data_IF_485436617246
#
_entry.id   IF_485436617246
#
_cell.length_a   1.000
_cell.length_b   1.000
_cell.length_c   1.000
_cell.angle_alpha   90.00
_cell.angle_beta   90.00
_cell.angle_gamma   90.00
#
_symmetry.space_group_name_H-M   'P 1'
#
loop_
_entity.id
_entity.type
_entity.pdbx_description
1 polymer ?
#
# COMPACT_ATOMS: atom_id res chain seq x y z
N UNK A 1 -10.14 47.75 10.85
CA UNK A 1 -8.09 47.64 11.45
C UNK A 1 -8.01 45.98 10.84
N UNK A 2 -7.30 46.24 9.25
CA UNK A 2 -6.70 45.18 9.15
C UNK A 2 -6.09 43.92 9.68
N UNK A 3 -6.44 42.80 9.99
CA UNK A 3 -5.93 41.59 10.22
C UNK A 3 -4.81 40.84 9.29
N UNK A 4 -3.48 41.19 9.51
CA UNK A 4 -2.59 40.56 8.75
C UNK A 4 -2.31 39.49 8.92
N UNK A 5 -2.52 38.52 7.73
CA UNK A 5 -2.71 37.71 8.07
C UNK A 5 -0.68 37.28 8.32
N UNK A 6 -0.47 37.04 8.68
CA UNK A 6 1.23 36.33 9.02
C UNK A 6 1.34 35.61 7.70
N UNK A 7 1.98 36.24 7.42
CA UNK A 7 2.53 35.72 5.43
C UNK A 7 3.33 34.28 5.89
N UNK A 8 3.02 32.98 5.89
CA UNK A 8 3.63 31.77 5.81
C UNK A 8 4.09 31.72 4.39
N UNK A 9 5.51 31.55 4.54
CA UNK A 9 5.98 31.17 3.20
C UNK A 9 5.97 30.23 2.81
N UNK A 10 5.88 30.03 1.53
CA UNK A 10 5.72 28.77 0.49
C UNK A 10 6.60 27.27 1.13
N UNK A 11 7.88 28.34 1.43
CA UNK A 11 8.64 27.32 2.30
C UNK A 11 8.78 26.75 3.32
N UNK A 12 7.63 27.35 4.05
CA UNK A 12 7.36 26.84 5.55
C UNK A 12 6.35 25.73 5.24
N UNK A 13 5.43 25.24 4.26
CA UNK A 13 4.37 24.61 3.66
C UNK A 13 5.43 23.38 3.67
N UNK A 14 6.27 23.23 2.59
CA UNK A 14 6.70 22.54 1.90
C UNK A 14 7.78 21.73 3.30
N UNK A 15 8.38 22.44 4.54
CA UNK A 15 8.63 21.75 5.02
C UNK A 15 8.21 20.94 6.31
N UNK A 16 6.78 21.42 6.29
CA UNK A 16 5.29 20.73 6.89
C UNK A 16 4.89 19.78 6.51
N UNK A 17 4.64 19.59 4.93
CA UNK A 17 4.78 18.72 4.03
C UNK A 17 5.66 17.28 4.23
N UNK A 18 6.80 17.67 4.08
CA UNK A 18 7.92 16.73 3.99
C UNK A 18 8.17 15.93 5.61
N UNK A 19 7.64 16.58 6.41
CA UNK A 19 7.02 16.00 7.63
C UNK A 19 6.31 15.78 8.30
N UNK A 20 5.26 15.49 7.49
CA UNK A 20 3.88 15.16 7.22
C UNK A 20 4.01 13.56 6.48
N UNK A 21 5.06 13.74 5.46
CA UNK A 21 5.13 12.56 4.18
C UNK A 21 6.32 11.68 5.00
N UNK A 22 7.40 12.56 5.46
CA UNK A 22 9.07 11.73 6.19
C UNK A 22 8.35 11.16 7.98
N UNK A 23 7.38 11.31 8.48
CA UNK A 23 7.56 10.81 9.59
C UNK A 23 7.65 9.16 10.09
N UNK A 24 9.14 9.21 9.91
CA UNK A 24 9.89 8.23 11.07
C UNK A 24 10.83 7.58 10.65
N UNK A 25 12.15 7.93 10.43
CA UNK A 25 13.59 7.60 10.49
C UNK A 25 14.68 8.13 9.33
N UNK A 26 15.25 8.22 9.48
CA UNK A 26 17.04 8.30 9.65
C UNK A 26 17.74 6.91 9.07
N UNK A 27 18.28 7.46 7.80
CA UNK A 27 19.82 7.20 7.71
C UNK A 27 20.28 7.85 6.39
N UNK A 28 21.01 8.61 6.60
CA UNK A 28 21.73 9.16 4.77
C UNK A 28 23.19 8.05 5.23
N UNK A 29 23.56 7.67 4.20
CA UNK A 29 24.66 6.73 3.88
C UNK A 29 25.02 7.29 2.59
N UNK A 30 26.55 7.62 2.54
CA UNK A 30 26.97 8.06 1.47
C UNK A 30 27.44 6.59 0.20
N UNK A 31 27.23 7.13 -0.90
CA UNK A 31 27.75 6.49 -2.02
C UNK A 31 29.82 5.42 -2.05
N UNK A 32 29.79 4.22 -2.46
CA UNK A 32 31.03 3.89 -2.28
C UNK A 32 30.60 3.30 -3.79
N UNK A 33 31.26 3.43 -5.35
CA UNK A 33 31.43 2.60 -5.84
C UNK A 33 31.54 1.19 -6.15
N UNK A 34 31.36 0.35 -7.30
CA UNK A 34 31.02 -1.49 -7.43
C UNK A 34 31.90 -1.42 -8.43
N UNK A 35 32.94 -2.37 -8.23
CA UNK A 35 33.43 -3.36 -8.75
C UNK A 35 32.95 -4.37 -8.75
N UNK A 36 32.92 -5.44 -9.57
CA UNK A 36 31.86 -6.52 -9.93
C UNK A 36 33.10 -7.43 -9.54
N UNK A 37 32.34 -8.16 -8.15
CA UNK A 37 32.69 -9.41 -7.51
C UNK A 37 32.39 -10.69 -7.66
N UNK A 38 33.06 -11.47 -8.31
CA UNK A 38 33.05 -13.07 -8.14
C UNK A 38 32.02 -13.92 -6.97
N UNK A 39 31.54 -15.19 -7.49
CA UNK A 39 31.42 -15.33 -6.58
C UNK A 39 32.03 -16.14 -5.15
N UNK A 40 31.43 -15.58 -4.72
CA UNK A 40 32.44 -15.39 -2.89
C UNK A 40 31.88 -16.78 -2.00
N UNK A 41 32.51 -17.14 -1.94
CA UNK A 41 32.24 -18.80 -0.64
C UNK A 41 32.17 -17.90 0.90
N UNK A 42 30.55 -17.69 1.10
CA UNK A 42 30.67 -17.46 2.64
C UNK A 42 31.79 -16.22 3.32
N UNK A 43 30.99 -14.96 2.87
CA UNK A 43 31.61 -14.13 4.50
C UNK A 43 30.64 -14.50 5.66
N UNK A 44 31.28 -14.35 6.91
CA UNK A 44 30.77 -14.68 8.19
C UNK A 44 29.66 -13.83 7.71
N UNK A 45 28.50 -14.79 8.25
CA UNK A 45 27.04 -14.24 8.60
C UNK A 45 26.84 -14.70 10.54
N UNK A 46 27.00 -12.99 10.61
CA UNK A 46 26.52 -13.18 11.91
C UNK A 46 25.12 -12.92 12.21
N UNK A 47 24.15 -14.03 12.81
CA UNK A 47 23.04 -13.81 13.32
C UNK A 47 22.10 -12.53 14.05
N UNK A 48 22.45 -11.64 13.67
CA UNK A 48 22.19 -10.08 14.89
C UNK A 48 20.82 -9.58 13.91
N UNK A 49 19.83 -9.75 15.02
CA UNK A 49 18.46 -9.19 14.14
C UNK A 49 18.82 -7.52 13.47
N UNK A 50 18.30 -7.09 12.56
CA UNK A 50 18.84 -6.35 11.47
C UNK A 50 17.65 -5.01 12.45
N UNK A 51 18.40 -3.84 12.10
CA UNK A 51 18.18 -2.55 13.48
C UNK A 51 17.42 -1.89 11.90
N UNK A 52 16.48 -2.12 10.92
CA UNK A 52 15.62 -2.01 10.13
C UNK A 52 16.41 -0.96 8.98
N UNK A 53 17.23 -0.92 8.43
CA UNK A 53 17.51 -0.01 7.35
C UNK A 53 16.47 -0.14 6.48
N UNK A 54 15.21 -0.04 6.38
CA UNK A 54 13.48 -0.46 5.93
C UNK A 54 13.61 0.51 4.71
N UNK A 55 14.18 1.33 4.47
CA UNK A 55 14.20 2.58 3.16
C UNK A 55 15.35 2.32 1.96
N UNK A 56 16.03 1.08 3.06
CA UNK A 56 17.57 0.87 1.64
C UNK A 56 17.23 -0.61 1.21
N UNK A 57 15.91 -1.40 1.87
CA UNK A 57 15.72 -2.64 1.19
C UNK A 57 14.41 -2.93 0.28
N UNK A 58 14.75 -4.01 -0.51
CA UNK A 58 13.49 -4.14 -1.16
C UNK A 58 12.90 -5.85 -0.89
N UNK A 59 12.20 -5.91 -0.92
CA UNK A 59 11.91 -7.28 -0.82
C UNK A 59 11.65 -8.11 -2.56
N UNK A 60 12.16 -9.28 -2.53
CA UNK A 60 11.85 -10.02 -4.02
C UNK A 60 11.34 -11.63 -3.78
N UNK A 61 11.79 -12.13 -2.80
CA UNK A 61 10.91 -13.32 -2.24
C UNK A 61 9.72 -13.40 -1.00
N UNK A 62 9.06 -13.89 -0.71
CA UNK A 62 8.17 -14.72 0.17
C UNK A 62 7.78 -15.74 0.43
N UNK A 63 8.34 -16.70 1.52
CA UNK A 63 7.72 -17.86 1.37
C UNK A 63 7.90 -18.34 3.08
N UNK A 64 6.37 -18.26 3.94
CA UNK A 64 6.12 -18.52 5.18
C UNK A 64 7.21 -17.81 6.34
N UNK A 65 7.23 -16.27 6.08
CA UNK A 65 7.78 -15.04 6.14
C UNK A 65 9.17 -15.14 6.22
N UNK A 66 10.11 -15.77 5.62
CA UNK A 66 11.13 -16.11 5.21
C UNK A 66 11.23 -14.94 3.57
N UNK A 67 12.27 -13.97 3.66
CA UNK A 67 12.62 -12.89 2.53
C UNK A 67 13.62 -12.71 2.17
N UNK A 68 13.53 -12.97 1.22
CA UNK A 68 15.55 -12.30 0.23
C UNK A 68 14.31 -11.06 0.12
N UNK A 69 15.39 -10.29 0.25
CA UNK A 69 15.60 -8.80 0.03
C UNK A 69 17.19 -8.32 -0.26
N UNK A 70 17.07 -7.21 -1.61
CA UNK A 70 18.20 -6.49 -2.40
C UNK A 70 18.41 -4.75 -1.61
N UNK A 71 19.66 -4.87 -1.52
CA UNK A 71 19.95 -3.47 -0.90
C UNK A 71 19.80 -2.70 -1.87
N UNK A 72 19.35 -1.21 -1.96
CA UNK A 72 19.27 -0.54 -2.79
C UNK A 72 20.34 0.34 -2.76
N UNK A 73 21.55 0.35 -2.19
CA UNK A 73 22.45 0.98 -2.58
C UNK A 73 23.56 0.23 -2.92
N UNK A 74 23.68 -1.25 -2.43
CA UNK A 74 24.93 -1.93 -2.61
C UNK A 74 25.02 -3.16 -3.56
N UNK A 75 23.29 -3.14 -3.67
CA UNK A 75 22.82 -4.22 -4.65
C UNK A 75 23.00 -5.76 -4.10
N UNK A 76 23.42 -5.75 -2.81
CA UNK A 76 23.61 -6.93 -1.72
C UNK A 76 22.07 -7.76 -2.03
N UNK A 77 22.49 -8.93 -1.39
CA UNK A 77 21.17 -9.76 -1.38
C UNK A 77 21.08 -10.14 0.06
N UNK A 78 20.51 -10.22 0.94
CA UNK A 78 20.38 -10.95 1.89
C UNK A 78 18.81 -11.98 1.85
N UNK A 79 18.64 -12.98 2.79
CA UNK A 79 18.14 -13.74 3.15
C UNK A 79 17.63 -13.53 5.16
N UNK A 80 16.48 -13.14 4.67
CA UNK A 80 15.55 -13.18 6.64
C UNK A 80 15.06 -14.13 6.94
N UNK A 81 14.85 -14.85 8.06
CA UNK A 81 13.99 -15.65 8.53
C UNK A 81 12.79 -14.69 8.96
N UNK A 82 11.97 -15.44 9.23
CA UNK A 82 10.41 -14.58 10.00
C UNK A 82 10.32 -13.60 11.18
N UNK A 83 11.53 -13.94 11.94
CA UNK A 83 11.79 -12.97 13.16
C UNK A 83 12.83 -11.63 12.72
N UNK A 84 12.90 -11.43 11.22
CA UNK A 84 13.79 -10.34 10.62
C UNK A 84 15.78 -10.70 11.18
N UNK A 85 15.66 -11.69 11.90
CA UNK A 85 17.39 -12.03 11.56
C UNK A 85 18.29 -12.74 10.28
N UNK A 86 19.30 -11.67 9.86
CA UNK A 86 19.81 -12.41 8.59
C UNK A 86 20.35 -13.43 8.68
N UNK A 87 19.67 -14.68 7.94
CA UNK A 87 20.20 -16.26 7.94
C UNK A 87 21.46 -16.08 6.67
N UNK A 88 21.37 -15.52 5.43
CA UNK A 88 22.41 -14.94 4.59
C UNK A 88 22.42 -13.88 3.74
N UNK A 89 23.59 -13.77 3.41
CA UNK A 89 23.76 -12.73 2.08
C UNK A 89 25.03 -12.98 1.59
N UNK A 90 24.52 -12.10 0.14
CA UNK A 90 25.38 -11.98 -0.94
C UNK A 90 24.60 -12.22 -2.39
N UNK A 91 24.78 -12.84 -3.34
CA UNK A 91 24.36 -12.91 -4.44
C UNK A 91 22.90 -13.64 -4.24
N UNK A 92 21.51 -12.86 -4.89
CA UNK A 92 20.37 -13.55 -4.84
C UNK A 92 20.27 -14.91 -5.11
N UNK A 93 21.52 -15.97 -5.82
CA UNK A 93 21.40 -17.38 -5.88
C UNK A 93 21.93 -17.50 -4.87
N UNK A 94 22.73 -17.40 -3.78
CA UNK A 94 22.96 -17.86 -2.75
C UNK A 94 22.08 -17.70 -1.55
N UNK A 95 21.51 -16.75 -2.02
CA UNK A 95 20.15 -16.19 -0.83
C UNK A 95 18.82 -17.22 -1.45
N UNK A 96 18.71 -17.64 -2.49
CA UNK A 96 18.07 -18.51 -2.88
C UNK A 96 17.92 -19.65 -2.45
N UNK A 97 19.34 -20.26 -2.67
CA UNK A 97 19.73 -21.13 -2.23
C UNK A 97 19.60 -22.19 -0.91
N UNK A 98 20.18 -21.18 0.08
CA UNK A 98 19.50 -20.83 1.37
C UNK A 98 18.18 -21.02 1.99
N UNK A 99 17.46 -20.11 1.33
CA UNK A 99 15.96 -20.73 1.18
C UNK A 99 15.52 -21.75 0.93
N UNK A 100 15.94 -22.50 -0.29
CA UNK A 100 15.51 -24.13 -0.93
C UNK A 100 15.79 -24.93 0.65
N UNK A 101 16.86 -24.27 1.01
CA UNK A 101 17.70 -25.58 1.93
C UNK A 101 16.84 -25.57 3.43
N UNK A 102 16.31 -24.61 4.03
CA UNK A 102 15.56 -24.09 4.91
C UNK A 102 14.27 -25.03 4.97
N UNK A 103 14.04 -25.43 3.69
CA UNK A 103 12.74 -26.40 2.98
C UNK A 103 11.16 -25.77 3.82
N UNK A 104 11.08 -24.36 4.01
CA UNK A 104 10.02 -23.62 4.82
C UNK A 104 8.91 -23.86 3.96
N UNK A 105 7.81 -24.22 4.55
CA UNK A 105 6.10 -25.21 3.78
C UNK A 105 6.08 -24.25 2.98
N UNK A 106 5.94 -24.98 1.69
CA UNK A 106 5.48 -23.87 0.76
C UNK A 106 3.52 -23.91 0.98
N UNK A 107 3.02 -23.81 1.96
CA UNK A 107 1.82 -24.40 1.84
C UNK A 107 1.41 -23.48 2.91
N UNK A 108 0.54 -22.48 2.32
CA UNK A 108 -0.21 -21.59 3.09
C UNK A 108 -1.38 -22.11 3.56
N UNK A 109 -1.95 -22.30 4.81
CA UNK A 109 -2.98 -22.89 5.27
C UNK A 109 -4.34 -22.13 4.96
N UNK A 110 -4.31 -21.09 4.84
CA UNK A 110 -4.87 -20.05 4.38
C UNK A 110 -4.95 -20.13 2.87
N UNK A 111 -6.36 -20.15 2.43
CA UNK A 111 -5.98 -20.09 0.50
C UNK A 111 -6.27 -18.97 -0.10
N UNK A 112 -5.57 -17.68 1.03
CA UNK A 112 -5.80 -16.23 0.69
C UNK A 112 -4.83 -15.63 1.48
N UNK A 113 -4.25 -14.28 1.20
CA UNK A 113 -3.07 -13.95 1.94
C UNK A 113 -3.33 -12.01 1.54
N UNK A 114 -3.46 -11.15 2.24
CA UNK A 114 -3.45 -9.84 2.10
C UNK A 114 -2.14 -9.11 2.04
N UNK A 115 -1.45 -8.85 0.65
CA UNK A 115 -0.36 -7.73 0.76
C UNK A 115 -0.54 -6.43 1.32
N UNK A 116 0.43 -6.22 2.07
CA UNK A 116 0.45 -4.37 2.23
C UNK A 116 1.38 -3.81 1.29
N UNK A 117 0.88 -2.67 1.34
CA UNK A 117 1.74 -1.68 0.61
C UNK A 117 1.60 -0.28 1.11
N UNK A 118 3.53 0.15 1.65
CA UNK A 118 3.46 1.40 2.22
C UNK A 118 3.25 2.84 1.59
N UNK A 119 3.49 3.81 1.49
CA UNK A 119 3.86 4.96 1.36
C UNK A 119 5.11 5.84 0.93
N UNK A 120 5.32 6.60 0.16
CA UNK A 120 6.70 7.12 0.04
C UNK A 120 7.39 7.41 1.51
N UNK A 121 8.80 7.64 1.17
CA UNK A 121 9.16 7.82 2.79
C UNK A 121 8.91 7.31 3.70
N UNK A 122 7.89 5.80 3.78
CA UNK A 122 7.53 5.09 4.55
C UNK A 122 7.96 3.35 4.71
N UNK A 123 8.33 2.73 5.79
CA UNK A 123 8.31 1.48 5.46
C UNK A 123 7.35 0.50 5.74
N UNK A 124 7.19 -0.84 5.58
CA UNK A 124 6.45 -1.90 5.72
C UNK A 124 5.59 -1.55 7.36
N UNK A 125 6.38 -1.32 8.42
CA UNK A 125 5.76 -1.07 9.65
C UNK A 125 4.98 -0.09 10.09
N UNK A 126 4.89 0.77 8.78
CA UNK A 126 3.64 2.08 8.55
C UNK A 126 2.42 1.40 8.87
N UNK A 127 2.17 0.38 7.46
CA UNK A 127 0.76 -0.39 8.19
C UNK A 127 0.72 -1.58 9.07
N UNK A 128 1.21 -1.95 10.14
CA UNK A 128 1.28 -2.92 11.15
C UNK A 128 -0.20 -2.67 11.81
N UNK A 129 -0.67 -1.74 12.39
CA UNK A 129 -2.06 -1.17 12.87
C UNK A 129 -2.94 -1.94 12.04
N UNK A 130 -3.23 -1.89 10.65
CA UNK A 130 -4.08 -2.23 9.86
C UNK A 130 -3.97 -3.56 9.37
N UNK A 131 -2.47 -4.57 9.41
CA UNK A 131 -2.09 -5.92 9.08
C UNK A 131 -2.81 -6.56 10.24
N UNK A 132 -2.73 -5.81 11.46
CA UNK A 132 -2.79 -6.38 13.11
C UNK A 132 -4.63 -6.60 12.89
N UNK A 133 -5.48 -5.83 12.62
CA UNK A 133 -6.58 -5.56 12.41
C UNK A 133 -7.20 -6.58 11.52
N UNK A 134 -6.45 -6.93 10.00
CA UNK A 134 -7.15 -8.06 9.54
C UNK A 134 -6.97 -9.15 9.66
N UNK A 135 -5.57 -9.37 10.61
CA UNK A 135 -5.29 -10.52 11.28
C UNK A 135 -6.23 -11.32 12.26
N UNK A 136 -6.42 -9.82 12.73
CA UNK A 136 -7.38 -10.18 14.27
C UNK A 136 -8.99 -10.55 13.77
N UNK A 137 -9.56 -10.02 12.36
CA UNK A 137 -10.71 -10.07 11.80
C UNK A 137 -11.25 -11.36 11.38
N UNK A 138 -10.30 -11.52 10.21
CA UNK A 138 -10.44 -12.48 9.23
C UNK A 138 -9.89 -13.70 9.58
N UNK A 139 -8.72 -13.77 10.08
CA UNK A 139 -7.37 -15.02 10.43
C UNK A 139 -6.66 -15.01 8.95
N UNK A 140 -6.91 -14.19 7.81
CA UNK A 140 -5.75 -14.67 7.10
C UNK A 140 -4.52 -13.46 7.24
N UNK A 141 -3.64 -14.27 6.57
CA UNK A 141 -2.56 -14.16 7.01
C UNK A 141 -2.07 -13.06 6.34
N UNK A 142 -1.29 -12.44 6.26
CA UNK A 142 -0.94 -10.89 6.05
C UNK A 142 0.76 -10.16 5.50
N UNK A 143 1.12 -9.79 3.96
CA UNK A 143 2.53 -9.87 4.11
C UNK A 143 2.87 -8.39 3.78
N UNK A 144 3.64 -7.73 4.88
CA UNK A 144 4.11 -6.73 4.82
C UNK A 144 5.36 -6.45 3.88
N UNK A 145 4.96 -5.70 2.76
CA UNK A 145 6.06 -5.41 1.64
C UNK A 145 6.71 -4.24 1.78
N UNK A 146 8.10 -4.49 1.55
CA UNK A 146 8.86 -3.60 2.27
C UNK A 146 9.67 -3.50 0.75
N UNK A 147 9.77 -1.95 0.46
CA UNK A 147 10.64 -1.73 -0.91
C UNK A 147 11.07 0.29 -0.55
N UNK A 148 12.38 -0.02 -1.06
CA UNK A 148 13.46 1.19 -0.98
C UNK A 148 12.91 2.36 -1.69
N UNK A 149 11.35 2.96 -1.31
CA UNK A 149 10.61 3.99 -1.51
C UNK A 149 10.98 4.98 -2.57
N UNK A 150 12.39 5.57 -1.89
CA UNK A 150 12.79 6.78 -2.29
C UNK A 150 14.14 6.49 -2.97
N UNK A 151 14.53 5.10 -3.18
CA UNK A 151 15.45 4.88 -3.79
C UNK A 151 15.33 4.22 -5.23
N UNK A 152 14.04 3.61 -5.40
CA UNK A 152 13.84 3.17 -7.23
C UNK A 152 12.76 3.83 -7.78
N UNK A 153 12.61 3.41 -8.59
CA UNK A 153 11.52 3.84 -9.47
C UNK A 153 10.22 3.02 -9.30
N UNK A 154 8.76 3.27 -9.43
CA UNK A 154 7.57 2.45 -9.00
C UNK A 154 7.93 1.44 -10.42
N UNK A 155 8.15 1.73 -11.33
CA UNK A 155 8.37 -0.27 -12.05
C UNK A 155 9.36 -1.18 -11.68
N UNK A 156 10.47 -0.21 -11.03
CA UNK A 156 11.51 -1.51 -10.44
C UNK A 156 10.16 -1.53 -9.08
N UNK A 157 10.06 -1.03 -7.92
CA UNK A 157 9.01 -1.22 -6.58
C UNK A 157 7.84 -2.71 -7.64
N UNK A 158 7.06 -2.39 -8.61
CA UNK A 158 5.96 -3.28 -8.86
C UNK A 158 6.83 -4.25 -9.72
N UNK A 159 8.00 -4.29 -10.72
CA UNK A 159 8.71 -5.48 -10.93
C UNK A 159 9.10 -6.46 -9.15
N UNK A 160 9.81 -5.81 -8.30
CA UNK A 160 10.12 -6.69 -7.64
C UNK A 160 8.66 -7.03 -6.69
N UNK A 161 7.46 -6.49 -6.26
CA UNK A 161 5.90 -7.43 -6.13
C UNK A 161 5.85 -7.92 -6.88
N UNK A 162 5.81 -8.13 -8.18
CA UNK A 162 6.12 -9.29 -9.23
C UNK A 162 6.90 -10.92 -8.38
N UNK A 163 7.40 -10.39 -8.35
CA UNK A 163 8.99 -11.61 -8.19
C UNK A 163 8.16 -12.05 -6.41
N UNK A 164 7.50 -11.30 -5.44
CA UNK A 164 7.19 -11.68 -4.40
C UNK A 164 6.13 -12.31 -4.88
N UNK A 165 5.18 -11.77 -5.56
CA UNK A 165 3.93 -12.79 -6.12
C UNK A 165 3.95 -14.16 -6.60
N UNK A 166 5.35 -13.85 -7.16
CA UNK A 166 5.57 -15.07 -8.09
C UNK A 166 6.51 -16.19 -6.99
N UNK A 167 6.43 -15.47 -6.11
CA UNK A 167 6.85 -16.61 -4.92
C UNK A 167 6.11 -17.38 -4.03
N UNK A 168 5.08 -16.47 -4.01
CA UNK A 168 3.78 -17.64 -3.40
C UNK A 168 3.26 -18.75 -4.07
N UNK A 169 2.56 -19.66 -3.18
CA UNK A 169 2.15 -20.88 -3.71
C UNK A 169 0.92 -20.47 -4.71
N UNK A 170 1.15 -21.31 -5.98
CA UNK A 170 0.18 -20.74 -7.50
C UNK A 170 -1.46 -21.12 -7.17
N UNK A 171 -1.46 -22.27 -6.16
CA UNK A 171 -3.20 -21.77 -5.73
C UNK A 171 -3.77 -20.71 -4.53
N UNK A 172 -2.42 -19.97 -3.84
CA UNK A 172 -2.72 -19.08 -3.21
C UNK A 172 -3.22 -17.55 -4.10
N UNK A 173 -4.70 -16.82 -3.75
CA UNK A 173 -4.92 -15.96 -4.11
C UNK A 173 -4.60 -14.87 -3.28
N UNK A 174 -4.56 -13.56 -3.91
CA UNK A 174 -4.41 -12.53 -2.70
C UNK A 174 -4.67 -11.33 -3.15
N UNK A 175 -5.27 -10.15 -1.83
CA UNK A 175 -5.44 -8.89 -2.13
C UNK A 175 -4.45 -8.25 -2.00
N UNK A 176 -5.00 -6.79 -2.36
CA UNK A 176 -3.46 -5.88 -1.89
C UNK A 176 -4.27 -4.57 -1.82
N UNK A 177 -3.65 -4.21 -0.43
CA UNK A 177 -4.42 -2.78 0.48
C UNK A 177 -2.89 -1.77 0.06
N UNK A 178 -3.19 -0.77 -0.25
CA UNK A 178 -2.29 0.05 -0.27
C UNK A 178 -2.21 1.69 0.02
N UNK A 179 -1.24 2.36 0.12
CA UNK A 179 -1.34 3.33 1.28
C UNK A 179 -0.66 4.37 0.21
N UNK A 180 -0.92 5.47 -0.27
CA UNK A 180 -0.65 6.53 -0.89
C UNK A 180 0.09 5.94 -2.33
N UNK A 181 1.70 6.03 -2.64
CA UNK A 181 2.16 5.57 -3.82
C UNK A 181 2.50 4.24 -4.06
N UNK A 182 1.82 3.09 -2.70
CA UNK A 182 1.79 2.05 -2.55
C UNK A 182 0.82 1.63 -3.42
N UNK A 183 -0.23 2.21 -3.86
CA UNK A 183 -1.51 2.09 -4.60
C UNK A 183 -1.11 2.09 -5.99
N UNK A 184 0.29 2.80 -6.27
CA UNK A 184 0.42 3.28 -8.11
C UNK A 184 1.49 2.13 -8.37
N UNK A 185 2.22 1.95 -6.97
CA UNK A 185 3.16 0.23 -7.49
C UNK A 185 2.17 -0.55 -7.66
N UNK A 186 1.13 -1.03 -7.37
CA UNK A 186 -0.19 -2.16 -7.73
C UNK A 186 -0.36 -1.73 -8.60
N UNK A 187 -0.89 -0.59 -9.07
CA UNK A 187 -1.35 -0.61 -10.35
C UNK A 187 -0.51 -0.63 -11.98
N UNK A 188 0.66 -0.14 -11.39
CA UNK A 188 1.90 -0.66 -12.25
C UNK A 188 1.95 -2.05 -12.50
N UNK A 189 2.31 -2.56 -11.59
CA UNK A 189 2.18 -3.95 -11.68
C UNK A 189 0.94 -4.98 -12.56
N UNK A 190 -0.22 -4.44 -11.77
CA UNK A 190 -1.48 -4.93 -12.91
C UNK A 190 -1.52 -4.44 -14.45
N UNK A 191 -0.74 -3.22 -15.05
CA UNK A 191 -0.48 -2.66 -16.28
C UNK A 191 0.76 -3.85 -16.69
N UNK A 192 2.00 -4.30 -16.15
CA UNK A 192 2.58 -5.02 -16.43
C UNK A 192 2.32 -6.94 -16.78
N UNK A 193 1.22 -6.88 -15.80
CA UNK A 193 0.47 -8.21 -15.88
C UNK A 193 -0.28 -8.17 -16.96
N UNK A 194 -1.01 -7.60 -17.45
CA UNK A 194 -2.01 -6.96 -18.65
C UNK A 194 -1.49 -7.24 -19.59
N UNK A 195 -0.41 -6.81 -19.78
CA UNK A 195 0.43 -5.80 -21.20
C UNK A 195 1.24 -7.57 -21.40
N UNK A 196 2.06 -8.04 -20.45
CA UNK A 196 2.00 -9.34 -20.77
C UNK A 196 1.67 -10.63 -20.56
N UNK A 197 0.36 -10.56 -20.25
CA UNK A 197 -0.69 -11.76 -20.43
C UNK A 197 -1.08 -12.77 -19.93
N UNK A 198 -0.47 -12.16 -18.27
CA UNK A 198 -0.10 -12.81 -17.43
C UNK A 198 -1.24 -13.23 -16.43
N UNK A 199 -2.16 -14.06 -16.76
CA UNK A 199 -3.49 -14.56 -16.74
C UNK A 199 -3.65 -14.96 -15.14
N UNK A 200 -2.38 -15.72 -14.81
CA UNK A 200 -2.29 -16.46 -13.78
C UNK A 200 -2.29 -15.30 -12.44
N UNK A 201 -1.25 -14.44 -12.56
CA UNK A 201 -1.27 -13.17 -11.57
C UNK A 201 -2.43 -12.48 -11.46
N UNK A 202 -3.52 -11.79 -12.58
CA UNK A 202 -4.55 -10.97 -12.89
C UNK A 202 -5.61 -11.95 -12.27
N UNK A 203 -5.93 -13.62 -12.33
CA UNK A 203 -6.84 -14.01 -11.94
C UNK A 203 -6.97 -14.23 -10.05
N UNK A 204 -5.53 -14.50 -9.48
CA UNK A 204 -5.19 -14.77 -8.11
C UNK A 204 -5.55 -13.83 -7.75
N UNK A 205 -5.37 -11.81 -7.68
CA UNK A 205 -6.04 -10.91 -7.54
C UNK A 205 -7.36 -10.37 -7.11
N UNK A 206 -7.86 -10.89 -5.78
CA UNK A 206 -9.23 -10.77 -5.48
C UNK A 206 -9.97 -9.57 -5.01
N UNK A 207 -8.96 -8.45 -4.67
CA UNK A 207 -9.30 -7.35 -4.30
C UNK A 207 -8.41 -6.29 -4.21
N UNK A 208 -8.69 -5.37 -4.37
CA UNK A 208 -7.75 -4.05 -4.31
C UNK A 208 -8.33 -2.74 -3.22
N UNK A 209 -7.44 -2.27 -1.89
CA UNK A 209 -8.01 -1.44 -1.40
C UNK A 209 -7.37 -0.13 -1.56
N UNK A 210 -7.19 0.98 -1.71
CA UNK A 210 -6.71 2.08 -1.80
C UNK A 210 -6.83 2.98 -0.98
N UNK A 211 -6.02 2.94 -0.03
CA UNK A 211 -6.15 4.37 1.15
C UNK A 211 -4.82 5.58 0.52
N UNK A 212 -5.74 6.65 -0.10
CA UNK A 212 -5.50 7.90 -0.37
C UNK A 212 -4.53 7.97 -1.54
N UNK A 213 -5.08 7.66 -2.46
CA UNK A 213 -4.01 7.24 -3.90
C UNK A 213 -3.85 8.41 -4.70
N UNK A 214 -2.46 8.64 -5.08
CA UNK A 214 -2.43 9.98 -6.01
C UNK A 214 -3.11 9.28 -7.44
N UNK A 215 -4.10 8.86 -7.93
CA UNK A 215 -4.61 8.24 -8.77
C UNK A 215 -4.49 9.39 -10.14
N UNK A 216 -4.16 10.56 -9.93
CA UNK A 216 -4.62 11.36 -10.95
C UNK A 216 -2.97 11.81 -10.77
N UNK A 217 -1.89 11.70 -10.71
CA UNK A 217 -0.82 12.29 -10.03
C UNK A 217 -0.83 12.75 -8.92
N UNK A 218 -0.05 13.29 -8.22
CA UNK A 218 0.44 14.26 -7.12
C UNK A 218 0.48 15.60 -7.47
N UNK A 219 -0.18 16.25 -7.37
CA UNK A 219 -0.03 17.93 -7.14
C UNK A 219 0.78 18.48 -6.22
N UNK A 220 0.97 18.10 -5.44
CA UNK A 220 2.18 18.54 -4.44
C UNK A 220 2.87 18.08 -4.74
N UNK A 221 3.69 16.73 -5.29
CA UNK A 221 4.94 16.45 -6.10
C UNK A 221 4.54 17.70 -7.21
N UNK A 222 3.97 17.85 -8.45
CA UNK A 222 4.39 18.98 -9.22
C UNK A 222 4.58 20.05 -9.01
N UNK A 223 4.21 20.45 -7.64
CA UNK A 223 4.05 22.24 -7.28
C UNK A 223 5.74 21.74 -6.25
N UNK A 224 5.94 21.07 -5.87
CA UNK A 224 7.55 20.75 -5.09
C UNK A 224 8.44 20.74 -6.36
N UNK A 225 7.82 19.51 -7.23
CA UNK A 225 8.93 20.00 -8.20
C UNK A 225 9.92 21.08 -9.38
N UNK A 226 8.82 22.47 -8.96
CA UNK A 226 9.54 24.01 -9.16
C UNK A 226 10.14 24.03 -8.23
N UNK A 227 10.54 23.54 -7.29
CA UNK A 227 11.49 24.11 -6.35
C UNK A 227 13.19 23.14 -6.38
N UNK A 228 13.05 22.42 -7.22
CA UNK A 228 14.37 21.70 -7.58
C UNK A 228 14.67 21.09 -5.70
N UNK A 229 14.26 20.92 -4.83
CA UNK A 229 14.55 20.67 -3.82
C UNK A 229 14.10 19.16 -3.54
N UNK A 230 12.63 18.61 -4.41
CA UNK A 230 11.54 17.62 -4.27
C UNK A 230 12.51 16.05 -4.24
N UNK A 231 13.33 16.48 -5.83
CA UNK A 231 13.89 14.78 -6.16
C UNK A 231 14.73 14.74 -5.29
N UNK A 232 15.31 15.36 -4.44
CA UNK A 232 16.70 14.58 -3.61
C UNK A 232 16.04 13.97 -2.10
N UNK A 233 14.79 14.47 -2.14
CA UNK A 233 14.16 14.30 -0.50
C UNK A 233 13.19 13.03 -0.94
N UNK A 234 12.05 12.83 -2.11
CA UNK A 234 11.73 11.92 -2.68
C UNK A 234 11.87 10.82 -3.52
N UNK A 235 13.31 11.19 -4.14
CA UNK A 235 13.74 10.20 -4.70
C UNK A 235 13.21 9.88 -6.28
N UNK A 236 13.70 8.64 -6.90
CA UNK A 236 12.60 8.46 -8.53
C UNK A 236 11.57 8.42 -8.17
N UNK A 237 11.09 7.61 -7.75
CA UNK A 237 9.48 7.23 -7.57
C UNK A 237 8.82 8.61 -7.52
N UNK A 238 9.31 10.00 -6.60
CA UNK A 238 8.39 10.94 -6.40
C UNK A 238 8.42 11.63 -7.49
N UNK A 239 9.55 11.44 -8.66
CA UNK A 239 9.48 12.86 -9.84
C UNK A 239 8.46 11.99 -10.31
N UNK A 240 8.28 10.88 -10.66
CA UNK A 240 7.31 10.22 -11.64
C UNK A 240 5.67 10.30 -11.35
N UNK A 241 5.75 10.77 -9.92
CA UNK A 241 4.47 10.89 -9.37
C UNK A 241 3.70 12.31 -9.63
N UNK A 242 4.72 13.22 -10.05
CA UNK A 242 5.04 14.45 -10.31
C UNK A 242 5.13 14.94 -11.80
N UNK A 243 6.12 15.29 -12.00
CA UNK A 243 6.70 16.01 -13.51
C UNK A 243 6.20 15.07 -14.58
N UNK A 244 6.11 13.57 -14.33
CA UNK A 244 6.16 12.77 -15.44
C UNK A 244 5.04 12.24 -15.78
N UNK A 245 4.26 12.58 -14.75
CA UNK A 245 3.07 11.73 -14.60
C UNK A 245 2.28 11.26 -15.74
N UNK A 246 1.37 12.56 -16.70
CA UNK A 246 1.21 12.46 -18.24
C UNK A 246 1.87 10.81 -18.77
N UNK A 247 3.07 10.90 -19.10
CA UNK A 247 4.16 9.83 -19.41
C UNK A 247 4.32 8.41 -18.79
N UNK A 248 3.88 8.27 -17.46
CA UNK A 248 3.44 7.40 -16.30
C UNK A 248 2.57 6.71 -16.41
N UNK A 249 1.76 7.61 -16.44
CA UNK A 249 0.29 6.94 -16.68
C UNK A 249 -0.42 6.12 -17.24
N UNK A 250 0.53 5.89 -18.51
CA UNK A 250 -0.21 5.20 -19.56
C UNK A 250 0.29 4.00 -19.44
N UNK A 251 1.30 3.57 -18.28
CA UNK A 251 1.66 2.24 -17.69
C UNK A 251 0.68 1.94 -16.63
N UNK A 252 -0.31 2.54 -16.16
CA UNK A 252 -1.06 2.30 -14.73
C UNK A 252 -2.37 1.67 -15.42
N UNK A 253 -2.67 0.31 -15.09
CA UNK A 253 -4.00 -0.32 -15.32
C UNK A 253 -5.05 0.21 -14.08
N UNK A 254 -6.07 0.02 -14.29
CA UNK A 254 -7.34 0.03 -13.31
C UNK A 254 -7.40 -1.64 -12.54
N UNK A 255 -7.66 -1.92 -11.62
CA UNK A 255 -7.62 -3.31 -11.08
C UNK A 255 -9.26 -3.76 -11.89
N UNK A 256 -8.84 -4.97 -12.26
CA UNK A 256 -10.01 -5.85 -13.05
C UNK A 256 -10.81 -6.29 -12.02
N UNK A 257 -10.41 -6.84 -10.57
CA UNK A 257 -11.05 -7.32 -9.84
C UNK A 257 -12.07 -6.12 -8.84
N UNK A 258 -12.64 -6.07 -7.96
CA UNK A 258 -13.55 -5.27 -7.14
C UNK A 258 -12.40 -4.55 -6.40
N UNK A 259 -12.56 -3.23 -6.49
CA UNK A 259 -11.30 -1.96 -5.58
C UNK A 259 -12.31 -1.22 -5.01
N UNK A 260 -11.87 -0.98 -4.10
CA UNK A 260 -12.35 0.25 -3.06
C UNK A 260 -11.55 1.32 -3.04
N UNK A 261 -11.75 2.60 -2.72
CA UNK A 261 -10.92 3.94 -2.34
C UNK A 261 -11.66 4.19 -0.84
N UNK A 262 -10.25 4.57 0.23
CA UNK A 262 -10.48 5.41 1.18
C UNK A 262 -10.30 6.97 0.72
N UNK A 263 -10.71 8.21 0.95
CA UNK A 263 -10.11 9.09 0.96
C UNK A 263 -10.18 9.61 2.31
N UNK A 264 -8.65 10.04 2.07
CA UNK A 264 -8.64 11.17 3.98
C UNK A 264 -9.56 12.75 3.26
N UNK A 265 -10.35 13.50 4.13
CA UNK A 265 -10.31 14.60 3.69
C UNK A 265 -10.73 15.69 5.18
N UNK A 266 -10.21 16.74 5.27
CA UNK A 266 -10.09 17.43 6.52
C UNK A 266 -11.58 18.27 6.35
N UNK A 267 -12.31 19.03 7.96
CA UNK A 267 -13.32 19.46 7.64
C UNK A 267 -12.64 21.15 6.85
N UNK A 268 -13.96 21.78 6.04
CA UNK A 268 -13.57 23.08 5.45
C UNK A 268 -13.27 24.38 6.12
N UNK A 269 -13.24 24.26 7.35
CA UNK A 269 -13.02 25.34 8.70
C UNK A 269 -11.38 24.82 8.83
N UNK A 270 -10.43 24.04 8.64
CA UNK A 270 -9.73 23.76 8.87
C UNK A 270 -8.48 24.46 7.48
N UNK A 271 -7.31 24.73 8.27
CA UNK A 271 -6.37 24.96 7.17
C UNK A 271 -5.85 24.24 6.25
N UNK A 272 -6.00 24.96 4.86
CA UNK A 272 -5.52 24.03 3.72
C UNK A 272 -4.18 23.95 3.21
N UNK A 273 -3.64 22.94 2.68
CA UNK A 273 -2.86 22.97 2.17
C UNK A 273 -2.49 23.61 0.75
N UNK A 274 -2.17 24.60 0.59
CA UNK A 274 -1.93 25.22 -0.71
C UNK A 274 -1.17 24.69 -1.52
N UNK A 275 -0.83 23.29 -1.59
CA UNK A 275 0.04 22.79 -2.52
C UNK A 275 -0.72 21.73 -3.04
N UNK A 276 -1.82 21.36 -2.42
CA UNK A 276 -2.74 20.63 -2.73
C UNK A 276 -3.94 21.21 -3.67
N UNK A 277 -4.35 20.34 -4.75
CA UNK A 277 -5.27 21.38 -5.42
C UNK A 277 -7.25 20.48 -4.80
N UNK A 278 -7.85 21.27 -4.09
CA UNK A 278 -8.79 21.60 -3.35
C UNK A 278 -9.33 20.51 -2.30
N UNK A 279 -9.87 20.20 -2.04
CA UNK A 279 -10.21 19.38 -0.27
C UNK A 279 -9.43 17.96 -0.19
N UNK A 280 -8.96 17.87 0.75
CA UNK A 280 -8.27 16.26 0.91
C UNK A 280 -7.20 16.55 2.02
N UNK A 281 -6.51 15.04 2.19
CA UNK A 281 -6.19 14.69 3.48
C UNK A 281 -4.97 15.75 3.64
N UNK A 282 -4.69 16.80 3.31
CA UNK A 282 -3.40 17.19 3.13
C UNK A 282 -1.70 17.33 2.47
N UNK A 283 -2.07 15.81 1.68
CA UNK A 283 -1.10 15.61 0.61
C UNK A 283 -1.88 15.29 -0.88
N UNK A 284 -2.87 14.26 -0.31
CA UNK A 284 -3.53 14.07 -1.86
C UNK A 284 -4.78 14.58 -1.76
N UNK A 285 -5.32 15.12 -2.63
CA UNK A 285 -6.90 15.71 -2.89
C UNK A 285 -7.87 14.79 -3.12
N UNK A 286 -9.27 14.68 -2.97
CA UNK A 286 -10.22 13.87 -2.96
C UNK A 286 -10.15 13.77 -4.24
N UNK A 287 -9.86 14.73 -5.06
CA UNK A 287 -10.46 14.14 -6.53
C UNK A 287 -9.17 13.65 -7.18
N UNK A 288 -8.28 13.90 -6.79
CA UNK A 288 -6.53 13.14 -7.19
C UNK A 288 -6.79 11.21 -6.59
N UNK A 289 -7.62 10.95 -5.62
CA UNK A 289 -7.50 9.80 -5.39
C UNK A 289 -8.52 9.20 -6.14
N UNK A 290 -9.46 9.61 -6.81
CA UNK A 290 -10.93 9.26 -7.52
C UNK A 290 -9.85 8.13 -8.80
N UNK A 291 -10.97 6.76 -9.33
CA UNK A 291 -10.50 6.39 -10.28
C UNK A 291 -11.72 5.36 -10.70
N UNK A 292 -11.85 5.69 -12.11
CA UNK A 292 -13.51 4.74 -12.57
C UNK A 292 -13.10 3.57 -12.28
N UNK A 293 -14.84 2.84 -12.10
CA UNK A 293 -14.64 1.92 -11.57
C UNK A 293 -14.66 1.30 -10.35
N UNK A 294 -14.42 2.24 -9.25
CA UNK A 294 -14.08 1.83 -7.90
C UNK A 294 -15.76 1.29 -7.19
N UNK A 295 -15.47 0.21 -7.17
CA UNK A 295 -17.14 -0.55 -6.17
C UNK A 295 -17.77 0.27 -5.08
N UNK A 296 -16.50 1.25 -4.29
CA UNK A 296 -17.05 1.54 -3.28
C UNK A 296 -16.00 2.79 -3.16
N UNK A 297 -16.59 3.58 -2.03
CA UNK A 297 -15.52 5.14 -2.10
C UNK A 297 -15.65 5.67 -0.80
N UNK A 298 -15.02 5.84 -0.16
CA UNK A 298 -15.38 5.88 1.36
C UNK A 298 -14.28 7.17 1.69
N UNK A 299 -14.88 8.24 2.30
CA UNK A 299 -14.18 9.77 2.51
C UNK A 299 -14.48 9.63 4.34
N UNK A 300 -13.11 9.96 5.05
CA UNK A 300 -12.44 9.64 6.01
C UNK A 300 -12.38 11.47 6.42
N UNK A 301 -12.60 11.99 7.70
CA UNK A 301 -12.12 13.19 8.21
C UNK A 301 -10.86 12.49 9.10
N UNK A 302 -9.79 12.30 7.57
CA UNK A 302 -7.94 11.93 8.44
C UNK A 302 -7.18 12.61 7.74
N UNK A 303 -6.16 12.64 7.86
CA UNK A 303 -4.73 13.14 7.66
C UNK A 303 -4.54 12.30 6.56
N UNK A 304 -3.54 12.32 5.42
CA UNK A 304 -2.77 11.10 4.71
C UNK A 304 -2.37 10.34 5.67
N UNK A 305 -1.53 10.66 6.93
CA UNK A 305 -0.30 10.20 6.80
C UNK A 305 -0.30 9.24 8.39
N UNK A 306 -2.48 9.57 8.45
CA UNK A 306 -2.95 8.09 10.01
C UNK A 306 -4.49 7.70 9.12
N UNK A 307 -4.16 7.31 7.95
CA UNK A 307 -5.24 6.88 7.52
C UNK A 307 -5.29 5.38 7.76
N UNK A 308 -4.34 4.81 7.65
CA UNK A 308 -3.97 3.29 8.17
C UNK A 308 -3.94 2.56 9.54
N UNK A 309 -3.70 3.67 10.34
CA UNK A 309 -3.94 3.95 12.06
C UNK A 309 -5.48 4.27 12.44
N UNK A 310 -6.55 4.21 11.22
CA UNK A 310 -7.40 4.75 12.06
C UNK A 310 -8.80 3.52 11.90
N UNK A 311 -9.05 3.32 13.47
CA UNK A 311 -9.78 2.29 13.66
C UNK A 311 -10.98 2.06 12.44
N UNK A 312 -11.82 3.44 12.04
CA UNK A 312 -12.86 3.18 10.81
C UNK A 312 -12.61 3.00 9.66
N UNK A 313 -11.09 3.30 9.49
CA UNK A 313 -11.06 2.37 7.82
C UNK A 313 -10.31 1.31 7.94
N UNK A 314 -9.27 0.63 9.12
CA UNK A 314 -9.35 -0.42 9.13
C UNK A 314 -10.65 -1.84 8.96
N UNK A 315 -11.54 -1.15 10.43
CA UNK A 315 -13.16 -1.92 9.97
C UNK A 315 -13.56 -1.77 8.29
N UNK A 316 -13.42 -0.69 7.42
CA UNK A 316 -13.85 -0.49 6.53
C UNK A 316 -12.78 -1.41 5.48
N UNK A 317 -11.75 -1.60 5.69
CA UNK A 317 -10.83 -2.03 4.80
C UNK A 317 -11.04 -3.52 4.88
N UNK A 318 -11.18 -4.40 5.90
CA UNK A 318 -11.75 -5.51 6.51
C UNK A 318 -13.08 -6.13 6.14
N UNK A 319 -14.21 -5.09 6.20
CA UNK A 319 -15.66 -5.23 5.70
C UNK A 319 -15.58 -5.25 3.66
N UNK A 320 -14.48 -4.44 3.46
CA UNK A 320 -14.37 -4.39 2.22
C UNK A 320 -13.93 -5.64 1.70
N UNK A 321 -12.59 -6.27 2.05
CA UNK A 321 -11.98 -7.70 1.83
C UNK A 321 -13.22 -8.48 1.73
N UNK A 322 -14.34 -8.89 2.25
CA UNK A 322 -15.33 -9.78 2.33
C UNK A 322 -16.83 -9.70 1.26
N UNK A 323 -17.22 -8.21 1.46
CA UNK A 323 -18.28 -7.76 0.80
C UNK A 323 -18.36 -6.66 -0.29
N UNK A 324 -16.91 -6.25 -0.73
CA UNK A 324 -16.87 -5.56 -1.76
C UNK A 324 -17.47 -3.74 -1.62
N UNK A 325 -17.33 -3.78 0.10
CA UNK A 325 -17.96 -2.13 0.01
C UNK A 325 -17.32 -1.96 1.95
N UNK A 326 -17.24 -0.74 1.89
CA UNK A 326 -16.90 -0.47 3.05
C UNK A 326 -17.80 -0.43 4.48
N UNK A 327 -19.05 -0.16 4.27
CA UNK A 327 -19.96 -0.52 5.32
C UNK A 327 -21.02 -1.27 4.90
N UNK A 328 -22.15 -2.36 6.12
CA UNK A 328 -23.18 -2.94 5.51
C UNK A 328 -24.05 -1.76 4.83
N UNK A 329 -24.44 -2.20 3.72
CA UNK A 329 -25.40 -1.88 2.88
C UNK A 329 -27.29 -1.39 4.26
N UNK A 330 -27.43 -0.56 4.14
CA UNK A 330 -29.26 -0.70 5.15
C UNK A 330 -29.95 -1.95 4.61
N UNK A 331 -30.78 -2.70 4.95
CA UNK A 331 -31.53 -3.74 4.02
C UNK A 331 -32.91 -2.81 4.02
N UNK A 332 -33.05 -3.05 2.14
CA UNK A 332 -34.72 -2.41 2.12
C UNK A 332 -35.43 -2.54 3.43
N UNK A 333 -36.18 -1.65 3.76
CA UNK A 333 -37.31 -1.42 4.63
C UNK A 333 -38.00 -2.65 4.37
N UNK A 334 -38.37 -3.39 5.17
CA UNK A 334 -39.44 -4.79 5.12
C UNK A 334 -40.83 -3.71 4.42
N UNK A 335 -41.37 -3.95 3.72
CA UNK A 335 -42.82 -3.01 3.28
C UNK A 335 -43.60 -3.16 4.71
N UNK A 336 -43.80 -1.91 5.31
CA UNK A 336 -44.66 -1.86 6.53
C UNK A 336 -45.92 -2.17 5.64
N UNK A 337 -46.97 -3.35 6.03
CA UNK A 337 -48.17 -3.21 5.49
C UNK A 337 -48.89 -4.66 4.85
N UNK A 338 -48.21 -6.18 5.62
CA UNK A 338 -49.31 -6.64 5.71
C UNK A 338 -49.58 -7.43 7.36
N UNK A 339 -50.60 -6.55 7.45
CA UNK A 339 -51.14 -6.98 8.95
C UNK A 339 -52.16 -8.44 8.52
N UNK A 340 -51.67 -9.42 9.03
CA UNK A 340 -52.47 -10.90 9.23
C UNK A 340 -53.74 -10.42 10.04
N UNK A 341 -55.10 -10.70 8.73
CA UNK A 341 -56.15 -10.10 9.25
C UNK A 341 -56.65 -11.44 10.26
N UNK A 342 -56.62 -11.49 11.90
CA UNK A 342 -57.15 -12.26 12.35
C UNK A 342 -58.64 -10.98 12.83
N UNK A 343 -59.81 -11.71 12.41
CA UNK A 343 -60.68 -11.34 13.40
C UNK A 343 -61.75 -12.64 12.28
N UNK A 344 -63.12 -12.97 12.52
CA UNK A 344 -63.04 -13.72 13.86
C UNK A 344 -64.16 -14.95 13.38
N UNK A 345 -64.81 -15.53 14.14
CA UNK A 345 -65.72 -16.86 13.66
C UNK A 345 -66.68 -16.05 14.56
N UNK A 346 -67.91 -16.33 13.79
CA UNK A 346 -69.18 -16.17 14.38
C UNK A 346 -69.74 -17.25 14.28
N UNK A 347 -69.86 -17.42 15.63
CA UNK A 347 -71.08 -19.06 15.61
C UNK A 347 -72.63 -18.34 15.74
N UNK A 348 -73.36 -19.09 15.27
CA UNK A 348 -74.80 -18.64 15.30
C UNK A 348 -75.25 -19.64 15.45
N UNK A 349 -75.87 -19.98 16.56
CA UNK A 349 -76.85 -20.94 16.91
C UNK A 349 -78.08 -20.60 16.55
N UNK A 350 -78.96 -21.03 15.87
CA UNK A 350 -80.56 -21.31 15.98
C UNK A 350 -81.05 -22.38 15.47
N UNK A 351 -81.96 -22.82 16.81
CA UNK A 351 -83.04 -24.01 17.24
C UNK A 351 -83.17 -24.84 15.87
#
# INVERSE_FOLDING_TARGET
MGTSAMGVKVSDWVMGVLALVGWLNGASGMAVPQEPEKPSTGFPNFKIPTLGGKQLWTDHAWRQGWRIQQNALTGHWRLLDPQNVRFAWGTRMACEAALQQQQPDNVLAAQQITILLHGLMRSASSMSALGESIVAQTQQPVLYFEYASTRATIAEHAAALRDVIASLPPEVDFNCVGHSMGNIVVRHAIGDWQQAGDSQSLSRLKHVVMLGPPNQGSSIARQLAKTGVFGWVTGRGGLELGREWERFAAHLATPLCPFGIVAGSLPESSLQNPLVDGRGDFVVSIEETKLPGAADFLEVPRLHSFLMDDATVQQAVVHFLSHNTFSPRPSPARPAGESAGESAGETVETD
#
